data_IF_139387359867
#
_entry.id   IF_139387359867
#
_cell.length_a   1.000
_cell.length_b   1.000
_cell.length_c   1.000
_cell.angle_alpha   90.00
_cell.angle_beta   90.00
_cell.angle_gamma   90.00
#
_symmetry.space_group_name_H-M   'P 1'
#
loop_
_entity.id
_entity.type
_entity.pdbx_description
1 polymer ?
#
# COMPACT_ATOMS: atom_id res chain seq x y z
N UNK A 1 21.49 46.77 11.14
CA UNK A 1 20.00 46.21 11.07
C UNK A 1 20.10 45.34 9.86
N UNK A 2 19.95 45.75 8.86
CA UNK A 2 19.92 45.03 7.34
C UNK A 2 20.68 43.64 7.15
N UNK A 3 21.51 43.22 7.88
CA UNK A 3 22.52 41.77 7.89
C UNK A 3 21.53 40.50 8.61
N UNK A 4 20.98 41.18 9.88
CA UNK A 4 19.74 40.15 10.31
C UNK A 4 19.01 40.25 9.77
N UNK A 5 18.13 40.99 9.18
CA UNK A 5 17.08 40.81 8.51
C UNK A 5 16.85 39.85 7.24
N UNK A 6 17.85 39.69 6.29
CA UNK A 6 18.60 38.92 5.35
C UNK A 6 18.57 37.62 5.57
N UNK A 7 19.45 37.47 7.09
CA UNK A 7 19.47 36.01 7.88
C UNK A 7 18.11 35.17 7.96
N UNK A 8 16.99 36.34 8.96
CA UNK A 8 15.96 35.91 9.16
C UNK A 8 14.60 35.10 7.97
N UNK A 9 14.85 36.27 6.90
CA UNK A 9 14.30 35.97 5.72
C UNK A 9 15.02 35.23 5.03
N UNK A 10 15.67 34.48 4.96
CA UNK A 10 16.26 33.60 4.32
C UNK A 10 16.31 32.27 4.92
N UNK A 11 16.38 32.00 6.60
CA UNK A 11 15.62 31.03 7.72
C UNK A 11 14.78 30.62 7.05
N UNK A 12 13.63 31.71 7.37
CA UNK A 12 11.97 31.22 7.14
C UNK A 12 11.74 30.73 5.70
N UNK A 13 12.49 31.21 4.25
CA UNK A 13 12.22 30.44 3.34
C UNK A 13 12.75 29.15 3.17
N UNK A 14 14.10 29.33 3.69
CA UNK A 14 14.20 27.22 3.54
C UNK A 14 13.30 26.76 4.41
N UNK A 15 13.32 27.29 5.62
CA UNK A 15 11.99 26.56 6.69
C UNK A 15 10.81 25.76 5.68
N UNK A 16 10.14 27.21 5.24
CA UNK A 16 8.84 26.58 3.92
C UNK A 16 9.52 25.85 2.98
N UNK A 17 10.53 25.81 2.51
CA UNK A 17 10.74 24.83 1.56
C UNK A 17 11.39 23.46 2.14
N UNK A 18 11.87 23.19 2.93
CA UNK A 18 12.06 22.09 3.80
C UNK A 18 10.65 21.28 3.95
N UNK A 19 9.34 21.92 4.42
CA UNK A 19 8.52 21.43 4.73
C UNK A 19 7.56 21.12 3.37
N UNK A 20 8.13 22.22 2.53
CA UNK A 20 7.30 21.62 0.80
C UNK A 20 8.01 20.00 0.72
N UNK A 21 8.97 20.29 0.76
CA UNK A 21 9.90 18.76 0.14
C UNK A 21 9.27 17.40 0.87
N UNK A 22 9.49 17.30 2.28
CA UNK A 22 8.74 16.75 3.38
C UNK A 22 7.57 16.12 2.91
N UNK A 23 6.60 17.19 2.43
CA UNK A 23 5.19 16.78 1.96
C UNK A 23 4.91 16.38 0.96
N UNK A 24 6.07 16.27 -0.12
CA UNK A 24 6.05 15.83 -1.52
C UNK A 24 6.26 14.22 -1.27
N UNK A 25 7.69 14.34 -0.30
CA UNK A 25 8.25 12.52 0.11
C UNK A 25 7.19 11.47 0.43
N UNK A 26 6.33 12.42 1.85
CA UNK A 26 5.12 12.10 2.41
C UNK A 26 4.26 11.40 1.32
N UNK A 27 3.69 12.40 0.06
CA UNK A 27 2.49 11.84 -0.93
C UNK A 27 3.12 10.75 -1.32
N UNK A 28 4.50 10.56 -1.70
CA UNK A 28 5.41 10.04 -2.72
C UNK A 28 5.41 8.82 -2.09
N UNK A 29 5.74 8.44 -0.95
CA UNK A 29 5.67 6.93 -0.08
C UNK A 29 3.99 6.89 -0.10
N UNK A 30 2.94 7.54 0.34
CA UNK A 30 1.95 6.88 0.46
C UNK A 30 1.72 6.38 -1.29
N UNK A 31 1.97 6.61 -1.99
CA UNK A 31 0.97 6.55 -3.20
C UNK A 31 1.88 5.51 -3.68
N UNK A 32 3.12 5.21 -3.45
CA UNK A 32 3.86 4.01 -3.59
C UNK A 32 3.82 2.64 -2.83
N UNK A 33 3.18 3.00 -1.56
CA UNK A 33 2.90 1.72 -0.97
C UNK A 33 1.33 1.28 -1.59
N UNK A 34 0.24 2.16 -1.90
CA UNK A 34 -0.81 1.76 -2.64
C UNK A 34 -0.27 1.54 -3.53
N UNK A 35 0.14 1.33 -4.75
CA UNK A 35 0.82 1.36 -5.96
C UNK A 35 0.92 -0.29 -5.48
N UNK A 36 2.07 -0.19 -4.62
CA UNK A 36 2.58 -1.55 -4.32
C UNK A 36 1.89 -2.69 -4.40
N UNK A 37 0.70 -2.52 -2.69
CA UNK A 37 -0.47 -3.08 -2.46
C UNK A 37 -0.99 -3.60 -3.57
N UNK A 38 -1.32 -2.62 -4.39
CA UNK A 38 -2.81 -2.96 -5.49
C UNK A 38 -2.06 -3.50 -6.58
N UNK A 39 -0.47 -3.91 -6.87
CA UNK A 39 -0.19 -4.91 -7.62
C UNK A 39 0.46 -6.51 -7.01
N UNK A 40 0.26 -6.27 -6.04
CA UNK A 40 0.40 -7.52 -4.48
C UNK A 40 -0.87 -8.11 -4.73
N UNK A 41 -1.99 -7.45 -4.64
CA UNK A 41 -3.51 -8.45 -4.81
C UNK A 41 -3.89 -8.89 -6.28
N UNK A 42 -3.46 -7.89 -6.91
CA UNK A 42 -3.60 -8.45 -8.44
C UNK A 42 -2.81 -10.03 -8.89
N UNK A 43 -1.08 -9.54 -8.39
CA UNK A 43 -0.75 -11.28 -8.44
C UNK A 43 -0.89 -12.05 -7.36
N UNK A 44 -1.71 -11.83 -6.32
CA UNK A 44 -2.41 -12.99 -5.66
C UNK A 44 -3.82 -12.94 -6.04
N UNK A 45 -4.50 -12.62 -6.96
CA UNK A 45 -6.09 -12.96 -7.84
C UNK A 45 -5.62 -13.79 -8.79
N UNK A 46 -4.27 -13.41 -9.33
CA UNK A 46 -3.88 -14.27 -10.45
C UNK A 46 -3.44 -15.53 -9.69
N UNK A 47 -2.81 -16.15 -8.63
CA UNK A 47 -2.60 -16.92 -8.17
C UNK A 47 -3.97 -18.05 -8.22
N UNK A 48 -4.62 -17.19 -7.08
CA UNK A 48 -5.81 -17.85 -7.20
C UNK A 48 -6.28 -18.83 -8.42
N UNK A 49 -6.84 -18.21 -9.11
CA UNK A 49 -7.28 -18.65 -10.96
C UNK A 49 -6.41 -20.50 -11.02
N UNK A 50 -5.04 -20.27 -10.64
CA UNK A 50 -4.25 -21.24 -10.53
C UNK A 50 -4.90 -22.57 -9.45
N UNK A 51 -4.84 -21.85 -8.28
CA UNK A 51 -4.72 -22.60 -7.26
C UNK A 51 -6.33 -22.27 -6.26
N UNK A 52 -6.94 -22.28 -6.57
CA UNK A 52 -8.16 -21.58 -5.83
C UNK A 52 -8.16 -21.82 -4.40
N UNK A 53 -8.15 -23.40 -4.02
CA UNK A 53 -8.14 -23.77 -2.40
C UNK A 53 -6.98 -23.45 -1.71
N UNK A 54 -5.81 -22.81 -2.41
CA UNK A 54 -4.94 -22.46 -1.69
C UNK A 54 -4.76 -21.37 -1.01
N UNK A 55 -5.35 -20.79 -0.61
CA UNK A 55 -5.58 -19.87 0.42
C UNK A 55 -4.41 -19.21 0.84
N UNK A 56 -3.86 -20.38 1.92
CA UNK A 56 -2.44 -19.59 2.39
C UNK A 56 -1.20 -19.28 1.46
N UNK A 57 -1.21 -19.88 0.17
CA UNK A 57 -0.16 -19.40 -0.86
C UNK A 57 -0.55 -18.22 -1.62
N UNK A 58 -1.94 -18.13 -1.76
CA UNK A 58 -2.34 -16.88 -2.18
C UNK A 58 -2.25 -15.78 -1.12
N UNK A 59 -2.08 -15.74 -0.14
CA UNK A 59 -1.91 -14.85 0.80
C UNK A 59 -0.33 -13.93 1.12
N UNK A 60 0.52 -15.39 0.89
CA UNK A 60 1.89 -15.46 0.82
C UNK A 60 2.39 -15.02 -0.48
N UNK A 61 1.92 -15.12 -1.55
CA UNK A 61 1.52 -14.44 -2.96
C UNK A 61 2.07 -13.13 -3.01
N UNK A 62 0.83 -12.25 -2.11
CA UNK A 62 0.88 -11.15 -1.99
C UNK A 62 1.65 -10.70 -1.01
N UNK A 63 1.95 -11.05 0.16
CA UNK A 63 3.24 -10.56 0.81
C UNK A 63 4.87 -11.09 0.34
N UNK A 64 4.88 -11.37 -0.63
CA UNK A 64 5.89 -12.10 -1.55
C UNK A 64 6.29 -10.66 -1.86
N UNK A 65 4.90 -10.01 -3.26
CA UNK A 65 4.92 -9.09 -4.13
C UNK A 65 4.90 -7.69 -3.35
N UNK A 66 5.14 -7.67 -2.02
CA UNK A 66 5.09 -6.21 -1.27
C UNK A 66 6.38 -5.96 -0.46
N UNK A 67 7.68 -6.34 -0.94
CA UNK A 67 8.89 -7.05 -0.85
C UNK A 67 9.99 -5.17 0.37
N UNK A 68 9.08 -4.17 -0.38
CA UNK A 68 9.25 -2.82 0.23
C UNK A 68 8.43 -2.32 1.17
N UNK A 69 7.50 -2.94 1.93
CA UNK A 69 6.67 -2.60 2.86
C UNK A 69 6.97 -3.38 4.25
N UNK A 70 6.42 -3.42 5.50
CA UNK A 70 6.73 -4.29 6.52
C UNK A 70 5.67 -5.12 6.35
N UNK A 71 5.96 -6.35 5.68
CA UNK A 71 5.35 -7.57 5.58
C UNK A 71 4.68 -8.14 7.01
N UNK A 72 4.98 -7.81 7.96
CA UNK A 72 4.29 -8.29 9.23
C UNK A 72 3.42 -7.60 9.38
N UNK A 73 2.74 -6.51 8.89
CA UNK A 73 1.93 -5.29 9.18
C UNK A 73 0.52 -5.53 8.19
N UNK A 74 1.21 -6.18 7.39
CA UNK A 74 0.36 -6.66 5.80
C UNK A 74 -1.08 -7.91 6.17
N UNK A 75 -2.15 -7.46 6.40
CA UNK A 75 -3.49 -8.06 6.54
C UNK A 75 -3.73 -8.63 4.85
N UNK A 76 -4.11 -9.64 4.94
CA UNK A 76 -4.28 -10.13 3.97
C UNK A 76 -6.04 -11.26 3.86
N UNK A 77 -7.14 -11.11 2.93
CA UNK A 77 -8.27 -11.60 3.13
C UNK A 77 -8.06 -12.15 1.78
N UNK A 78 -9.14 -13.03 1.68
CA UNK A 78 -9.44 -14.09 0.38
C UNK A 78 -10.92 -13.98 0.65
N UNK A 79 -11.62 -13.80 -0.48
CA UNK A 79 -13.15 -14.34 -0.27
C UNK A 79 -13.56 -14.98 -1.87
N UNK A 80 -14.59 -15.48 -1.75
CA UNK A 80 -15.12 -16.44 -2.67
C UNK A 80 -16.45 -16.12 -3.30
N UNK A 81 -17.35 -16.23 -4.27
CA UNK A 81 -18.26 -15.86 -4.20
C UNK A 81 -19.66 -16.99 -4.00
N UNK A 82 -18.27 -18.39 -3.98
CA UNK A 82 -19.07 -19.84 -3.62
C UNK A 82 -18.09 -20.01 -2.98
N UNK A 83 -18.67 -21.29 -1.89
CA UNK A 83 -17.62 -22.02 -1.21
C UNK A 83 -18.36 -23.56 -1.27
N UNK A 84 -17.46 -24.34 -1.93
CA UNK A 84 -16.27 -24.75 -2.58
C UNK A 84 -16.26 -23.79 -3.56
N UNK A 85 -14.56 -23.27 -3.73
CA UNK A 85 -15.19 -22.31 -5.29
C UNK A 85 -15.37 -23.49 -6.56
N UNK A 86 -15.69 -23.08 -7.36
CA UNK A 86 -16.21 -23.78 -8.79
C UNK A 86 -15.93 -23.14 -9.73
N UNK A 87 -15.83 -23.27 -11.25
CA UNK A 87 -15.64 -22.81 -12.32
C UNK A 87 -16.50 -21.82 -12.98
N UNK A 88 -16.15 -20.26 -12.36
CA UNK A 88 -16.87 -19.20 -12.99
C UNK A 88 -17.03 -18.65 -11.63
N UNK A 89 -16.53 -18.85 -10.12
CA UNK A 89 -16.49 -18.63 -9.22
C UNK A 89 -15.59 -16.89 -9.42
N UNK A 90 -15.95 -16.01 -8.38
CA UNK A 90 -15.31 -15.33 -8.53
C UNK A 90 -14.74 -15.12 -7.21
N UNK A 91 -13.14 -14.90 -6.89
CA UNK A 91 -12.07 -14.52 -6.00
C UNK A 91 -11.91 -13.17 -5.68
N UNK A 92 -11.99 -12.87 -4.78
CA UNK A 92 -11.80 -11.39 -4.24
C UNK A 92 -10.58 -11.35 -3.20
N UNK A 93 -9.48 -10.77 -3.31
CA UNK A 93 -8.61 -10.62 -2.65
C UNK A 93 -8.04 -9.50 -2.20
N UNK A 94 -8.30 -9.43 -0.26
CA UNK A 94 -8.26 -8.08 -0.20
C UNK A 94 -7.08 -7.80 0.90
N UNK A 95 -6.19 -6.53 0.80
CA UNK A 95 -5.19 -6.65 1.19
C UNK A 95 -5.18 -5.52 2.19
N UNK A 96 -4.50 -5.26 3.20
CA UNK A 96 -4.44 -3.60 4.39
C UNK A 96 -3.09 -3.76 4.88
N UNK A 97 -3.14 -2.41 5.06
CA UNK A 97 -1.76 -2.33 5.62
C UNK A 97 -1.81 -0.83 5.83
N UNK A 98 -1.39 -0.54 7.82
CA UNK A 98 -1.24 0.42 8.30
C UNK A 98 -0.41 1.31 7.50
N UNK A 99 -0.67 2.38 7.04
CA UNK A 99 0.46 3.46 6.62
C UNK A 99 0.27 4.61 8.01
N UNK A 100 1.89 4.80 8.23
CA UNK A 100 2.07 5.91 8.94
C UNK A 100 2.82 7.10 8.64
N UNK A 101 2.90 8.01 8.79
CA UNK A 101 3.51 9.33 8.23
C UNK A 101 5.04 9.53 8.98
N UNK A 102 6.26 9.38 8.28
CA UNK A 102 7.65 9.60 9.09
C UNK A 102 7.15 11.10 9.90
N UNK A 103 6.08 11.68 9.64
CA UNK A 103 6.25 13.14 10.39
C UNK A 103 5.58 12.60 11.87
N UNK A 104 4.68 11.69 12.13
CA UNK A 104 3.92 10.70 12.71
C UNK A 104 2.43 12.19 12.74
N UNK A 105 2.45 12.89 11.45
CA UNK A 105 1.18 13.69 10.98
C UNK A 105 -0.46 12.86 11.46
N UNK A 106 -0.15 11.76 10.28
CA UNK A 106 -1.02 11.46 10.30
C UNK A 106 -0.70 9.02 10.37
N UNK A 107 -1.81 8.44 10.39
CA UNK A 107 -2.02 7.19 10.36
C UNK A 107 -3.12 6.89 9.85
N UNK A 108 -3.19 6.04 8.89
CA UNK A 108 -4.19 5.81 7.81
C UNK A 108 -3.98 4.17 7.22
N UNK A 109 -5.03 3.59 7.97
CA UNK A 109 -4.87 2.35 6.63
C UNK A 109 -5.10 2.32 5.38
N UNK A 110 -4.24 1.69 4.12
CA UNK A 110 -4.76 1.42 3.10
C UNK A 110 -5.12 0.17 2.83
N UNK A 111 -6.32 0.14 2.23
CA UNK A 111 -7.13 -1.11 1.82
C UNK A 111 -6.67 -1.07 0.25
N UNK A 112 -6.84 -1.99 -0.26
CA UNK A 112 -6.86 -2.45 -1.79
C UNK A 112 -7.24 -3.61 -1.94
N UNK A 113 -8.24 -4.23 -2.82
CA UNK A 113 -9.09 -5.45 -3.69
C UNK A 113 -8.76 -5.88 -4.82
N UNK A 114 -8.17 -6.46 -5.30
CA UNK A 114 -8.64 -6.96 -6.81
C UNK A 114 -9.21 -8.47 -6.67
N UNK A 115 -9.88 -8.60 -7.99
CA UNK A 115 -11.18 -9.49 -8.54
C UNK A 115 -10.50 -10.57 -9.79
N UNK A 116 -10.92 -11.98 -9.59
CA UNK A 116 -10.66 -12.49 -10.83
C UNK A 116 -11.64 -13.04 -10.89
N UNK A 117 -11.88 -14.03 -11.93
CA UNK A 117 -12.89 -15.29 -11.83
C UNK A 117 -12.18 -16.72 -12.54
N UNK A 118 -12.14 -17.23 -11.16
CA UNK A 118 -11.88 -18.92 -11.27
C UNK A 118 -12.75 -19.90 -13.13
N UNK A 119 -11.65 -20.49 -13.84
CA UNK A 119 -11.68 -20.89 -14.91
C UNK A 119 -12.69 -22.35 -14.85
#
# INVERSE_FOLDING_TARGET
MRRGQVLVEFAVSIGLFALLLLGLVESGRYAFAVSTLTNAVREGARYATLRPYDIAGIAQRVRSSTASLDRSQISVQVTYSSLPPVSGSVVTVTASYPFRSLLGAFSRTVTVAAQMRVP
#
